data_IF_825567213914
#
_entry.id   IF_825567213914
#
_cell.length_a   1.000
_cell.length_b   1.000
_cell.length_c   1.000
_cell.angle_alpha   90.00
_cell.angle_beta   90.00
_cell.angle_gamma   90.00
#
_symmetry.space_group_name_H-M   'P 1'
#
loop_
_entity.id
_entity.type
_entity.pdbx_description
1 polymer ?
#
# COMPACT_ATOMS: atom_id res chain seq x y z
N UNK A 1 -7.01 -5.01 -12.57
CA UNK A 1 -5.69 -5.29 -12.19
C UNK A 1 -4.20 -5.64 -11.15
N UNK A 2 -4.80 -5.00 -9.90
CA UNK A 2 -4.30 -6.12 -8.85
C UNK A 2 -4.51 -7.45 -8.81
N UNK A 3 -5.47 -7.79 -9.10
CA UNK A 3 -5.19 -9.20 -9.17
C UNK A 3 -4.96 -10.03 -9.96
N UNK A 4 -4.67 -9.32 -11.70
CA UNK A 4 -4.13 -10.24 -12.59
C UNK A 4 -2.84 -10.07 -12.49
N UNK A 5 -2.00 -9.41 -11.97
CA UNK A 5 -0.86 -8.77 -11.94
C UNK A 5 -0.24 -9.55 -10.94
N UNK A 6 -1.01 -9.29 -9.75
CA UNK A 6 0.29 -9.46 -8.34
C UNK A 6 -0.62 -10.97 -7.64
N UNK A 7 -1.29 -11.65 -8.65
CA UNK A 7 -2.26 -12.88 -8.28
C UNK A 7 -3.02 -12.91 -6.64
N UNK A 8 -3.52 -11.95 -6.45
CA UNK A 8 -4.45 -11.44 -5.13
C UNK A 8 -5.68 -11.89 -5.10
N UNK A 9 -6.81 -12.16 -4.39
CA UNK A 9 -7.84 -12.04 -4.19
C UNK A 9 -8.55 -10.81 -4.58
N UNK A 10 -9.17 -11.04 -5.37
CA UNK A 10 -10.23 -9.12 -5.99
C UNK A 10 -11.69 -9.90 -5.02
N UNK A 11 -12.39 -9.05 -4.93
CA UNK A 11 -13.91 -9.35 -4.67
C UNK A 11 -14.65 -8.12 -4.76
N UNK A 12 -16.25 -7.93 -5.06
CA UNK A 12 -16.78 -6.92 -4.93
C UNK A 12 -17.27 -6.22 -3.29
N UNK A 13 -17.09 -4.83 -3.14
CA UNK A 13 -17.04 -4.58 -1.57
C UNK A 13 -17.86 -3.24 -1.89
N UNK A 14 -19.28 -2.96 -1.47
CA UNK A 14 -20.09 -2.55 -1.84
C UNK A 14 -20.48 -1.89 -3.28
N UNK A 15 -19.38 -1.07 -3.85
CA UNK A 15 -20.17 -0.39 -5.15
C UNK A 15 -18.43 -0.73 -5.41
N UNK A 16 -17.56 -1.17 -4.92
CA UNK A 16 -15.94 -1.31 -6.26
C UNK A 16 -15.75 -2.49 -6.17
N UNK A 17 -14.48 -3.24 -6.82
CA UNK A 17 -13.59 -4.24 -6.79
C UNK A 17 -12.97 -4.24 -5.26
N UNK A 18 -12.39 -4.85 -4.89
CA UNK A 18 -11.54 -4.04 -3.63
C UNK A 18 -10.29 -5.19 -3.48
N UNK A 19 -9.35 -5.16 -3.47
CA UNK A 19 -7.98 -6.06 -2.99
C UNK A 19 -7.02 -5.32 -2.02
N UNK A 20 -6.51 -6.04 -1.39
CA UNK A 20 -5.60 -5.48 -0.13
C UNK A 20 -4.32 -6.40 0.11
N UNK A 21 -3.17 -5.11 0.44
CA UNK A 21 -1.73 -5.74 0.70
C UNK A 21 -1.48 -5.28 1.83
N UNK A 22 -0.65 -5.71 2.52
CA UNK A 22 0.05 -5.57 4.25
C UNK A 22 0.87 -4.36 3.56
N UNK A 23 0.95 -3.32 4.38
CA UNK A 23 1.67 -2.17 4.22
C UNK A 23 3.36 -2.43 4.24
N UNK A 24 3.82 -3.66 4.90
CA UNK A 24 5.25 -3.86 4.83
C UNK A 24 5.52 -4.23 3.66
N UNK A 25 5.00 -4.80 3.11
CA UNK A 25 4.77 -5.36 1.33
C UNK A 25 4.71 -4.75 0.61
N UNK A 26 4.28 -3.13 0.75
CA UNK A 26 3.76 -2.37 -0.55
C UNK A 26 5.01 -2.56 -1.68
N UNK A 27 5.68 -2.16 -1.01
CA UNK A 27 7.47 -1.74 -2.08
C UNK A 27 7.39 -3.02 -2.70
N UNK A 28 7.09 -4.30 -2.21
CA UNK A 28 7.03 -5.70 -3.45
C UNK A 28 6.13 -5.58 -4.54
N UNK A 29 4.85 -5.05 -4.24
CA UNK A 29 3.65 -4.90 -4.81
C UNK A 29 3.49 -3.82 -6.02
N UNK A 30 4.39 -2.60 -5.22
CA UNK A 30 4.37 -1.55 -6.47
C UNK A 30 5.52 -1.90 -7.23
N UNK A 31 6.74 -2.42 -7.48
CA UNK A 31 7.64 -2.45 -7.56
C UNK A 31 7.38 -3.54 -8.88
N UNK A 32 6.40 -4.70 -8.73
CA UNK A 32 5.84 -5.37 -9.84
C UNK A 32 4.63 -4.49 -10.69
N UNK A 33 3.96 -3.86 -10.15
CA UNK A 33 3.22 -2.97 -11.17
C UNK A 33 3.86 -2.19 -11.69
N UNK A 34 4.88 -1.46 -11.20
CA UNK A 34 5.51 -0.30 -11.88
C UNK A 34 6.68 -1.11 -13.22
N UNK A 35 7.09 -2.36 -13.35
CA UNK A 35 7.94 -2.83 -14.45
C UNK A 35 6.48 -3.80 -15.29
N UNK A 36 5.84 -3.59 -15.37
CA UNK A 36 4.75 -4.04 -16.27
C UNK A 36 4.13 -2.92 -16.64
N UNK A 37 4.58 -1.66 -16.47
CA UNK A 37 4.44 -0.38 -17.16
C UNK A 37 3.47 0.72 -16.76
N UNK A 38 2.85 0.21 -15.08
CA UNK A 38 1.53 1.34 -14.84
C UNK A 38 2.67 2.33 -13.97
N UNK A 39 1.55 2.90 -14.02
CA UNK A 39 1.82 4.13 -13.37
C UNK A 39 1.18 4.37 -11.52
N UNK A 40 2.05 4.07 -10.48
CA UNK A 40 1.49 3.51 -9.15
C UNK A 40 1.50 5.06 -8.37
N UNK A 41 0.57 5.35 -8.11
CA UNK A 41 0.47 6.51 -6.69
C UNK A 41 0.30 5.93 -5.52
N UNK A 42 1.14 6.30 -4.61
CA UNK A 42 0.66 5.47 -3.11
C UNK A 42 0.32 7.00 -2.35
N UNK A 43 -1.26 6.60 -1.67
CA UNK A 43 -1.81 7.76 -1.24
C UNK A 43 -1.96 7.09 0.50
N UNK A 44 -0.96 7.46 1.63
CA UNK A 44 -0.83 7.95 2.67
C UNK A 44 -1.64 8.41 4.02
N UNK A 45 -2.00 8.32 4.71
CA UNK A 45 -2.66 9.23 5.78
C UNK A 45 -2.19 9.77 6.32
N UNK A 46 -2.54 11.85 6.52
CA UNK A 46 -1.61 12.68 7.24
C UNK A 46 -1.44 12.92 8.38
N UNK A 47 -2.63 12.42 9.10
CA UNK A 47 -2.93 12.30 10.34
C UNK A 47 -2.50 11.35 11.42
N UNK A 48 -2.10 10.99 12.94
CA UNK A 48 -2.24 9.89 13.43
C UNK A 48 -3.18 9.92 14.57
N UNK A 49 -3.44 8.79 15.08
CA UNK A 49 -4.70 8.93 16.07
C UNK A 49 -4.70 9.69 17.11
N UNK A 50 -3.54 9.59 17.72
CA UNK A 50 -3.58 10.88 18.56
C UNK A 50 -4.30 12.19 18.42
N UNK A 51 -2.98 12.68 17.08
CA UNK A 51 -3.38 13.88 16.68
C UNK A 51 -4.61 14.49 16.07
N UNK A 52 -5.26 13.19 15.93
CA UNK A 52 -6.72 13.19 15.88
C UNK A 52 -7.47 13.53 16.68
N UNK A 53 -7.49 12.63 17.83
CA UNK A 53 -8.11 12.53 18.77
C UNK A 53 -8.11 14.00 19.66
N UNK A 54 -7.03 14.72 19.49
CA UNK A 54 -6.86 16.11 20.42
C UNK A 54 -7.38 17.49 19.20
N UNK A 55 -7.80 16.92 17.79
CA UNK A 55 -8.51 18.19 17.19
C UNK A 55 -9.93 18.12 16.92
N UNK A 56 -10.33 19.27 16.72
CA UNK A 56 -11.42 19.10 16.18
C UNK A 56 -12.24 18.11 15.31
N UNK A 57 -11.29 17.46 14.47
CA UNK A 57 -11.56 16.72 13.44
C UNK A 57 -11.78 15.23 14.36
N UNK A 58 -11.69 15.27 15.00
CA UNK A 58 -11.28 13.83 15.89
C UNK A 58 -12.78 12.58 15.43
N UNK A 59 -14.08 13.17 15.12
CA UNK A 59 -15.54 11.90 14.75
C UNK A 59 -15.31 11.82 13.04
N UNK A 60 -14.35 12.53 12.46
CA UNK A 60 -14.33 12.09 10.83
C UNK A 60 -13.48 11.42 10.53
N UNK A 61 -13.61 10.85 9.46
CA UNK A 61 -12.77 9.74 8.97
C UNK A 61 -11.25 10.41 8.56
N UNK A 62 -9.81 9.81 8.67
CA UNK A 62 -8.94 9.93 8.31
C UNK A 62 -8.61 11.09 6.81
N UNK A 63 -7.82 12.22 7.19
CA UNK A 63 -7.21 12.73 5.78
C UNK A 63 -6.24 11.82 5.50
N UNK A 64 -6.17 11.36 3.83
CA UNK A 64 -5.53 11.16 3.25
C UNK A 64 -5.44 11.51 1.84
N UNK A 65 -3.44 11.66 1.63
CA UNK A 65 -3.16 12.11 0.54
C UNK A 65 -2.28 11.54 -0.41
N UNK A 66 -2.10 11.96 -1.94
CA UNK A 66 -1.10 11.08 -2.66
C UNK A 66 0.35 11.32 -1.89
N UNK A 67 1.07 10.56 -1.41
CA UNK A 67 2.13 10.63 -0.73
C UNK A 67 3.29 10.83 -2.22
N UNK A 68 3.52 9.71 -3.16
CA UNK A 68 4.46 9.53 -3.93
C UNK A 68 3.84 9.08 -5.09
N UNK A 69 4.41 9.54 -6.23
CA UNK A 69 3.85 8.48 -7.76
C UNK A 69 4.81 7.87 -8.31
N UNK A 70 5.29 7.09 -8.67
CA UNK A 70 5.91 5.89 -8.98
C UNK A 70 5.50 5.30 -10.71
N UNK A 71 7.12 5.64 -11.45
CA UNK A 71 6.76 5.30 -12.90
C UNK A 71 8.30 4.06 -13.31
N UNK A 72 8.16 4.05 -14.23
CA UNK A 72 9.43 2.75 -14.30
C UNK A 72 10.95 3.77 -14.22
N UNK A 73 10.52 5.10 -14.38
CA UNK A 73 12.00 6.16 -14.96
C UNK A 73 12.02 6.79 -12.86
N UNK A 74 10.86 6.83 -12.16
CA UNK A 74 11.00 7.38 -11.04
C UNK A 74 10.81 6.39 -9.58
N UNK A 75 11.66 5.26 -9.99
CA UNK A 75 11.73 4.34 -8.92
C UNK A 75 12.79 4.61 -8.04
N UNK A 76 12.69 5.68 -7.75
CA UNK A 76 14.01 5.95 -6.32
C UNK A 76 12.77 6.88 -4.62
N UNK A 77 13.33 6.40 -3.79
CA UNK A 77 12.47 6.47 -2.53
C UNK A 77 13.06 5.59 -1.34
N UNK A 78 13.38 6.25 -0.23
CA UNK A 78 13.34 5.52 0.87
C UNK A 78 12.11 4.10 0.81
N UNK A 79 10.83 3.77 0.89
CA UNK A 79 10.20 2.73 0.46
C UNK A 79 10.75 1.84 -0.14
N UNK A 80 10.96 2.30 -1.26
CA UNK A 80 11.74 1.22 -2.08
C UNK A 80 12.97 0.90 -1.26
N UNK A 81 14.07 1.34 -1.13
CA UNK A 81 15.58 0.87 -0.50
C UNK A 81 15.38 0.03 -0.51
N UNK A 82 14.41 -0.91 0.27
CA UNK A 82 14.73 -1.58 1.40
C UNK A 82 14.95 -2.82 0.65
N UNK A 83 14.57 -2.78 -0.09
CA UNK A 83 15.24 -4.26 -1.00
C UNK A 83 16.42 -4.28 -2.02
N UNK A 84 17.32 -2.93 -2.01
CA UNK A 84 18.43 -2.66 -2.69
C UNK A 84 19.65 -3.44 -1.84
N UNK A 85 19.35 -4.29 -0.59
CA UNK A 85 20.23 -4.56 0.21
C UNK A 85 20.45 -6.12 0.62
N UNK A 86 19.51 -6.75 -0.62
CA UNK A 86 18.95 -8.15 -0.31
C UNK A 86 18.90 -8.74 -1.80
N UNK A 87 19.79 -8.93 -2.70
CA UNK A 87 19.93 -9.03 -4.10
C UNK A 87 20.91 -10.55 -3.89
N UNK A 88 21.31 -10.92 -2.50
CA UNK A 88 22.26 -12.33 -2.05
C UNK A 88 21.72 -12.86 -1.62
N UNK A 89 20.60 -13.73 -1.80
CA UNK A 89 20.72 -14.80 -0.51
C UNK A 89 18.95 -15.71 -0.96
N UNK A 90 19.35 -16.58 -1.53
CA UNK A 90 18.17 -17.86 -2.19
C UNK A 90 17.40 -18.14 -0.93
N UNK A 91 15.94 -18.75 -1.20
CA UNK A 91 15.43 -19.48 -0.64
C UNK A 91 14.62 -19.41 0.77
N UNK A 92 13.40 -19.64 0.92
CA UNK A 92 12.70 -20.47 1.95
C UNK A 92 12.38 -19.68 3.26
N UNK A 93 11.28 -19.43 3.87
CA UNK A 93 10.39 -20.27 3.94
C UNK A 93 9.31 -19.53 4.87
N UNK A 94 8.08 -19.82 4.53
CA UNK A 94 7.01 -19.04 4.65
C UNK A 94 6.84 -20.01 6.23
N UNK A 95 5.96 -18.62 7.38
CA UNK A 95 5.60 -18.95 8.67
C UNK A 95 4.56 -17.94 8.71
N UNK A 96 3.64 -18.25 8.69
CA UNK A 96 2.78 -17.12 9.29
C UNK A 96 2.37 -17.49 10.69
N UNK A 97 1.62 -16.33 11.67
CA UNK A 97 1.27 -15.94 12.56
C UNK A 97 2.33 -14.96 13.11
N UNK A 98 1.42 -13.99 13.34
CA UNK A 98 -0.47 -13.48 13.70
C UNK A 98 -0.06 -12.02 13.86
N UNK A 99 -1.05 -11.46 13.58
CA UNK A 99 -1.41 -10.57 14.37
C UNK A 99 -2.38 -9.43 13.92
N UNK A 100 -3.40 -9.42 14.76
CA UNK A 100 -4.58 -8.30 14.39
C UNK A 100 -3.98 -7.26 14.04
N UNK A 101 -4.33 -6.70 12.80
CA UNK A 101 -5.02 -4.94 12.78
C UNK A 101 -5.85 -4.94 11.74
N UNK A 102 -6.48 -4.88 11.27
CA UNK A 102 -7.49 -3.84 9.96
C UNK A 102 -7.31 -2.71 9.62
N UNK A 103 -6.10 -2.67 9.37
CA UNK A 103 -5.46 -1.29 8.65
C UNK A 103 -6.41 -1.09 7.30
N UNK A 104 -7.05 -1.05 7.51
CA UNK A 104 -8.15 -0.69 6.28
C UNK A 104 -7.87 0.50 5.34
N UNK A 105 -6.87 0.66 4.88
CA UNK A 105 -6.42 1.85 3.99
C UNK A 105 -7.91 1.51 2.93
N UNK A 106 -8.78 2.31 2.94
CA UNK A 106 -9.31 3.10 2.16
C UNK A 106 -8.94 3.32 1.65
N UNK A 107 -8.42 3.27 0.03
CA UNK A 107 -8.71 3.83 -1.69
C UNK A 107 -9.89 4.83 -1.74
N UNK A 108 -10.14 5.36 -1.57
CA UNK A 108 -10.97 6.73 -1.37
C UNK A 108 -10.47 7.73 -2.61
N UNK A 109 -10.49 8.12 -3.44
CA UNK A 109 -10.33 9.53 -4.32
C UNK A 109 -11.44 10.03 -5.18
N UNK A 110 -11.46 11.06 -4.99
CA UNK A 110 -11.99 12.27 -5.31
C UNK A 110 -13.04 11.87 -6.17
N UNK A 111 -14.12 12.60 -6.43
CA UNK A 111 -14.96 13.61 -7.15
C UNK A 111 -14.79 14.44 -6.60
#
# INVERSE_FOLDING_TARGET
>A
IAAKELNIMCFMDHNFMVASIPTHRLHIHVKRLVNKGYKVGVVKQMETAALKAASDNKSNVFTRELHALYTKSTLVGEDMEVLRGKEDAAGSSAIYWGDHLRLFSRFSKLQ
#
